data_IF_386014390344
#
_entry.id   IF_386014390344
#
_cell.length_a   1.000
_cell.length_b   1.000
_cell.length_c   1.000
_cell.angle_alpha   90.00
_cell.angle_beta   90.00
_cell.angle_gamma   90.00
#
_symmetry.space_group_name_H-M   'P 1'
#
loop_
_entity.id
_entity.type
_entity.pdbx_description
1 polymer ?
#
# COMPACT_ATOMS: atom_id res chain seq x y z
N UNK A 1 1.23 4.46 13.13
CA UNK A 1 0.44 4.77 13.99
C UNK A 1 -0.94 3.95 13.79
N UNK A 2 -1.21 3.29 15.68
CA UNK A 2 -2.08 2.23 15.28
C UNK A 2 -3.20 2.91 16.61
N UNK A 3 -4.57 2.24 15.92
CA UNK A 3 -5.55 2.99 16.88
C UNK A 3 -5.35 3.07 18.16
N UNK A 4 -4.37 2.17 18.60
CA UNK A 4 -4.49 2.74 20.11
C UNK A 4 -3.35 4.17 21.07
N UNK A 5 -2.45 4.24 19.95
CA UNK A 5 -2.06 5.91 20.27
C UNK A 5 -2.90 6.68 20.23
N UNK A 6 -4.01 6.81 19.11
CA UNK A 6 -4.87 8.19 19.53
C UNK A 6 -5.71 8.27 21.10
N UNK A 7 -5.58 7.62 21.72
CA UNK A 7 -5.87 7.58 23.49
C UNK A 7 -4.96 7.77 24.50
N UNK A 8 -5.44 8.18 25.31
CA UNK A 8 -5.17 8.37 26.71
C UNK A 8 -5.76 7.89 27.50
N UNK A 9 -5.55 7.35 28.96
CA UNK A 9 -6.42 6.61 30.00
C UNK A 9 -6.43 7.97 31.09
N UNK A 10 -7.24 7.87 31.23
CA UNK A 10 -8.35 9.28 32.45
C UNK A 10 -8.55 8.29 33.33
N UNK A 11 -7.29 7.98 34.47
CA UNK A 11 -8.03 7.45 35.98
C UNK A 11 -8.60 7.91 36.47
N UNK A 12 -9.82 8.10 36.89
CA UNK A 12 -10.75 8.94 37.94
C UNK A 12 -10.62 7.98 38.99
N UNK A 13 -10.35 8.98 40.20
CA UNK A 13 -10.33 7.78 42.08
C UNK A 13 -11.42 9.10 42.11
N UNK A 14 -12.87 8.63 42.04
CA UNK A 14 -13.55 8.78 43.24
C UNK A 14 -13.36 8.64 44.77
N UNK A 15 -13.74 9.53 45.63
CA UNK A 15 -13.46 9.00 46.82
C UNK A 15 -14.44 7.31 47.60
N UNK A 16 -13.92 6.61 47.60
CA UNK A 16 -15.03 5.34 48.16
C UNK A 16 -15.05 4.29 47.03
N UNK A 17 -14.95 4.07 45.23
CA UNK A 17 -15.00 3.54 44.70
C UNK A 17 -14.16 3.24 44.09
N UNK A 18 -14.34 2.14 43.12
CA UNK A 18 -13.50 1.76 42.25
C UNK A 18 -12.92 2.39 41.12
N UNK A 19 -11.52 2.55 40.81
CA UNK A 19 -11.08 3.79 40.01
C UNK A 19 -11.82 2.90 38.31
N UNK A 20 -12.22 3.74 37.98
CA UNK A 20 -12.93 3.40 36.58
C UNK A 20 -11.82 4.01 35.62
N UNK A 21 -10.83 3.66 34.71
CA UNK A 21 -10.08 4.25 34.13
C UNK A 21 -10.89 4.22 32.88
N UNK A 22 -10.96 5.24 32.11
CA UNK A 22 -11.93 5.68 30.86
C UNK A 22 -10.75 6.17 29.56
N UNK A 23 -11.37 5.50 28.18
CA UNK A 23 -10.08 6.16 27.67
C UNK A 23 -10.67 7.27 26.90
N UNK A 24 -9.60 7.89 26.52
CA UNK A 24 -10.15 9.57 25.76
C UNK A 24 -9.14 9.71 24.85
N UNK A 25 -9.67 10.36 23.67
CA UNK A 25 -8.53 10.94 22.87
C UNK A 25 -7.91 11.58 22.90
N UNK A 26 -6.41 11.88 22.56
CA UNK A 26 -5.12 11.99 22.89
C UNK A 26 -5.37 13.44 21.90
N UNK A 27 -5.75 14.51 22.37
CA UNK A 27 -6.06 16.50 21.86
C UNK A 27 -4.30 16.69 21.34
N UNK A 28 -3.65 16.42 22.54
CA UNK A 28 -1.92 16.72 22.11
C UNK A 28 -1.49 16.49 21.03
N UNK A 29 -2.02 14.82 20.86
CA UNK A 29 -1.31 14.32 19.68
C UNK A 29 -2.06 14.29 18.30
N UNK A 30 -3.49 15.09 18.00
CA UNK A 30 -3.64 15.53 17.53
C UNK A 30 -3.45 17.27 16.57
N UNK A 31 -3.28 18.01 17.95
CA UNK A 31 -2.20 19.16 17.61
C UNK A 31 -1.52 18.70 16.85
N UNK A 32 -0.23 18.21 17.00
CA UNK A 32 0.77 17.67 16.31
C UNK A 32 1.06 17.74 14.80
N UNK A 33 -0.02 16.33 15.09
CA UNK A 33 -0.74 15.77 13.58
C UNK A 33 -1.01 16.55 12.98
N UNK A 34 -1.93 17.45 12.81
CA UNK A 34 -2.38 18.53 12.45
C UNK A 34 -1.41 19.69 11.81
N UNK A 35 0.30 19.96 12.49
CA UNK A 35 1.46 20.36 12.22
C UNK A 35 2.04 19.87 10.94
N UNK A 36 2.22 18.38 11.23
CA UNK A 36 3.43 17.71 10.60
C UNK A 36 2.70 15.94 11.09
N UNK A 37 2.95 15.05 9.80
CA UNK A 37 3.50 13.57 10.44
C UNK A 37 4.54 13.71 11.89
N UNK A 38 4.19 12.40 12.25
CA UNK A 38 5.12 12.40 13.55
C UNK A 38 6.21 11.46 12.53
N UNK A 39 7.51 11.49 13.48
CA UNK A 39 8.78 11.10 13.01
C UNK A 39 8.45 9.13 13.02
N UNK A 40 8.67 8.47 12.31
CA UNK A 40 8.45 7.31 12.08
C UNK A 40 7.69 6.45 11.61
N UNK A 41 6.14 7.32 12.18
CA UNK A 41 5.14 7.15 11.38
C UNK A 41 4.42 7.10 10.10
N UNK A 42 3.53 6.18 9.65
CA UNK A 42 2.68 6.21 8.15
C UNK A 42 1.81 7.38 8.60
N UNK A 43 1.54 8.37 7.35
CA UNK A 43 1.10 9.24 7.95
C UNK A 43 -0.36 8.93 7.16
N UNK A 44 -0.37 8.67 6.59
CA UNK A 44 -1.81 7.82 5.54
C UNK A 44 -2.19 6.88 6.18
N UNK A 45 -1.52 5.51 6.98
CA UNK A 45 -1.98 4.90 8.01
C UNK A 45 -2.72 5.62 9.21
N UNK A 46 -2.25 6.57 9.26
CA UNK A 46 -2.52 7.54 10.78
C UNK A 46 -3.62 8.00 10.49
N UNK A 47 -3.71 9.11 8.97
CA UNK A 47 -4.81 9.76 8.54
C UNK A 47 -6.45 8.91 8.55
N UNK A 48 -6.38 7.20 7.48
CA UNK A 48 -7.25 6.47 7.78
C UNK A 48 -7.82 6.23 9.31
N UNK A 49 -7.05 6.15 10.37
CA UNK A 49 -7.46 5.45 11.45
C UNK A 49 -7.89 6.43 12.23
N UNK A 50 -7.45 7.94 11.84
CA UNK A 50 -8.12 9.41 12.70
C UNK A 50 -9.53 9.72 11.69
N UNK A 51 -9.47 8.88 10.68
CA UNK A 51 -11.64 8.57 10.00
C UNK A 51 -11.80 7.85 10.30
N UNK A 52 -11.75 6.67 10.43
CA UNK A 52 -12.58 5.50 11.62
C UNK A 52 -13.03 6.07 12.58
N UNK A 53 -11.65 6.29 13.63
CA UNK A 53 -12.56 6.69 14.87
C UNK A 53 -13.59 8.22 14.64
N UNK A 54 -12.83 9.06 14.10
CA UNK A 54 -14.17 10.40 14.58
C UNK A 54 -14.94 9.76 13.38
N UNK A 55 -14.91 9.03 12.19
CA UNK A 55 -16.68 8.59 11.74
C UNK A 55 -17.51 7.60 12.90
N UNK A 56 -16.91 6.84 13.67
CA UNK A 56 -17.68 6.04 15.01
C UNK A 56 -17.76 7.07 15.97
N UNK A 57 -16.93 7.87 16.71
CA UNK A 57 -17.76 9.17 17.30
C UNK A 57 -19.31 10.06 16.65
N UNK A 58 -19.17 10.16 15.37
CA UNK A 58 -20.14 10.87 15.15
C UNK A 58 -21.51 10.47 15.16
N UNK A 59 -21.06 8.69 14.58
CA UNK A 59 -22.26 7.72 14.84
C UNK A 59 -22.83 7.60 15.69
N UNK A 60 -22.02 7.74 17.20
CA UNK A 60 -22.88 7.56 18.50
C UNK A 60 -23.58 9.07 18.87
N UNK A 61 -22.74 10.20 18.64
CA UNK A 61 -23.80 11.53 18.30
C UNK A 61 -24.92 11.03 17.91
N UNK A 62 -25.10 10.68 16.54
CA UNK A 62 -26.24 10.75 15.95
C UNK A 62 -26.88 9.72 16.67
N UNK A 63 -26.86 8.34 17.63
CA UNK A 63 -27.80 8.59 18.05
C UNK A 63 -28.56 8.08 19.70
N UNK A 64 -27.76 7.86 20.49
CA UNK A 64 -27.53 7.98 21.98
C UNK A 64 -26.33 9.04 22.29
N UNK A 65 -25.40 9.54 22.11
CA UNK A 65 -24.31 9.93 22.46
C UNK A 65 -23.45 9.43 24.07
N UNK A 66 -23.52 7.85 24.13
CA UNK A 66 -23.00 7.29 25.36
C UNK A 66 -21.79 7.09 24.93
N UNK A 67 -20.83 6.86 25.93
CA UNK A 67 -19.65 6.10 25.92
C UNK A 67 -18.57 6.94 24.67
N UNK A 68 -18.49 8.36 24.97
CA UNK A 68 -17.55 9.32 23.87
C UNK A 68 -16.25 9.50 24.29
N UNK A 69 -15.46 9.26 23.03
CA UNK A 69 -13.95 9.23 23.40
C UNK A 69 -13.70 10.54 23.74
N UNK A 70 -14.60 11.49 23.06
CA UNK A 70 -14.45 13.23 23.21
C UNK A 70 -14.95 13.76 22.84
N UNK A 71 -15.09 14.65 24.36
CA UNK A 71 -15.95 16.15 24.14
C UNK A 71 -16.64 17.00 22.83
N UNK A 72 -16.90 17.72 23.27
CA UNK A 72 -17.29 19.23 22.17
C UNK A 72 -16.03 20.29 21.24
N UNK A 73 -15.16 19.93 22.06
CA UNK A 73 -13.71 20.76 21.51
C UNK A 73 -13.17 19.86 21.10
N UNK A 74 -13.07 18.63 21.88
CA UNK A 74 -12.05 17.43 21.07
C UNK A 74 -12.46 17.26 19.66
N UNK A 75 -13.60 17.09 19.62
CA UNK A 75 -14.65 16.85 18.47
C UNK A 75 -13.96 17.41 17.19
N UNK A 76 -13.95 19.18 17.61
CA UNK A 76 -13.63 20.01 16.94
C UNK A 76 -12.21 20.09 15.90
N UNK A 77 -11.22 19.89 17.19
CA UNK A 77 -9.71 19.38 17.09
C UNK A 77 -9.39 18.33 16.18
N UNK A 78 -10.63 17.42 16.40
CA UNK A 78 -10.52 15.94 15.64
C UNK A 78 -10.41 16.03 13.99
N UNK A 79 -11.68 16.82 13.71
CA UNK A 79 -12.25 17.32 12.37
C UNK A 79 -11.51 18.29 12.08
N UNK A 80 -10.47 19.38 12.24
CA UNK A 80 -9.92 19.83 11.64
C UNK A 80 -8.57 18.87 11.40
N UNK A 81 -8.20 18.27 12.46
CA UNK A 81 -6.87 17.73 11.87
C UNK A 81 -7.15 16.64 10.84
N UNK A 82 -8.12 15.94 10.44
CA UNK A 82 -8.38 15.47 9.81
C UNK A 82 -8.60 15.97 8.40
N UNK A 83 -8.73 16.88 8.46
CA UNK A 83 -9.22 17.75 7.30
C UNK A 83 -7.94 18.42 6.55
N UNK A 84 -6.37 18.96 7.83
CA UNK A 84 -5.36 18.87 7.54
C UNK A 84 -4.44 17.71 6.84
N UNK A 85 -4.81 16.58 7.63
CA UNK A 85 -4.42 15.30 7.25
C UNK A 85 -4.68 14.62 6.09
N UNK A 86 -5.61 14.80 5.67
CA UNK A 86 -6.70 14.56 4.10
C UNK A 86 -5.44 15.20 3.07
N UNK A 87 -5.98 16.80 3.36
CA UNK A 87 -5.17 18.21 2.30
C UNK A 87 -3.71 17.37 1.87
N UNK A 88 -2.64 17.09 3.10
CA UNK A 88 -1.23 16.45 2.71
C UNK A 88 -1.49 15.14 1.44
N UNK A 89 -2.45 14.40 1.55
CA UNK A 89 -2.19 13.22 0.67
C UNK A 89 -2.87 14.04 -0.25
N UNK A 90 -3.35 15.31 -0.34
CA UNK A 90 -4.27 15.79 -1.89
C UNK A 90 -5.58 15.79 -1.98
N UNK A 91 -6.18 15.30 -1.21
CA UNK A 91 -7.69 14.69 -0.73
C UNK A 91 -8.31 16.27 -0.06
N UNK A 92 -9.27 16.27 -1.14
CA UNK A 92 -9.98 17.42 -0.53
C UNK A 92 -11.13 17.65 -0.35
N UNK A 93 -11.41 17.00 1.74
CA UNK A 93 -12.52 16.62 1.83
C UNK A 93 -13.00 17.82 2.65
N UNK A 94 -14.17 17.97 2.70
CA UNK A 94 -14.85 19.05 3.70
C UNK A 94 -16.42 18.44 4.18
N UNK A 95 -17.04 19.26 5.66
CA UNK A 95 -18.19 18.50 5.77
C UNK A 95 -18.96 19.67 6.45
N UNK A 96 -20.39 19.89 6.39
CA UNK A 96 -20.76 21.06 7.01
C UNK A 96 -20.92 21.44 8.22
N UNK A 97 -20.29 20.48 8.79
CA UNK A 97 -20.24 20.94 10.45
C UNK A 97 -18.72 20.51 10.81
N UNK A 98 -18.63 21.40 12.03
CA UNK A 98 -16.87 21.57 12.34
C UNK A 98 -16.34 20.38 13.58
N UNK A 99 -17.84 20.30 14.39
CA UNK A 99 -18.05 19.72 15.68
C UNK A 99 -19.31 18.87 16.04
N UNK A 100 -18.94 18.38 17.48
CA UNK A 100 -20.78 17.50 17.42
C UNK A 100 -22.06 18.54 17.21
N UNK A 101 -21.46 19.71 18.42
CA UNK A 101 -23.06 20.36 18.23
C UNK A 101 -23.31 21.18 17.44
N UNK A 102 -22.52 21.27 16.16
CA UNK A 102 -22.78 22.21 15.21
C UNK A 102 -23.33 21.42 13.89
N UNK A 103 -23.00 19.51 14.10
CA UNK A 103 -23.48 18.59 13.20
C UNK A 103 -24.96 18.50 13.98
N UNK A 104 -25.25 18.82 15.44
CA UNK A 104 -26.28 18.74 16.09
C UNK A 104 -27.41 19.22 15.20
N UNK A 105 -27.18 21.07 14.77
CA UNK A 105 -27.58 22.08 14.46
C UNK A 105 -27.85 21.34 12.99
N UNK A 106 -26.77 21.42 11.95
CA UNK A 106 -27.15 20.47 10.97
C UNK A 106 -27.79 19.39 10.39
N UNK A 107 -28.13 18.54 11.39
CA UNK A 107 -29.29 16.77 11.16
C UNK A 107 -30.53 18.01 10.98
N UNK A 108 -30.70 18.75 12.26
CA UNK A 108 -32.01 19.73 12.49
C UNK A 108 -32.53 20.33 11.22
N UNK A 109 -31.62 21.10 10.79
CA UNK A 109 -31.80 21.98 9.77
C UNK A 109 -32.10 20.15 8.39
N UNK A 110 -31.58 19.88 8.07
CA UNK A 110 -32.28 18.17 7.09
C UNK A 110 -33.71 18.07 7.45
N UNK A 111 -33.86 17.91 8.44
CA UNK A 111 -35.54 17.56 9.13
C UNK A 111 -35.08 16.42 9.83
N UNK A 112 -33.76 16.34 10.02
CA UNK A 112 -33.90 14.15 10.81
C UNK A 112 -33.99 14.70 12.34
N UNK A 113 -35.18 14.78 12.69
CA UNK A 113 -35.63 15.04 14.28
C UNK A 113 -36.18 14.06 14.30
N UNK A 114 -36.34 13.67 15.63
CA UNK A 114 -37.19 12.58 16.53
C UNK A 114 -36.33 11.59 16.81
N UNK A 115 -37.09 10.39 16.66
CA UNK A 115 -36.76 8.96 17.75
C UNK A 115 -36.25 8.23 16.31
N UNK A 116 -37.03 7.97 15.35
CA UNK A 116 -37.05 7.95 14.21
C UNK A 116 -35.82 8.10 12.84
N UNK A 117 -35.44 9.45 12.98
CA UNK A 117 -34.40 9.38 12.32
C UNK A 117 -32.71 8.86 12.35
N UNK A 118 -32.45 8.10 13.49
CA UNK A 118 -31.00 7.42 13.65
C UNK A 118 -30.25 7.36 12.11
N UNK A 119 -31.13 6.79 11.83
CA UNK A 119 -30.81 5.83 10.02
C UNK A 119 -30.31 7.12 9.46
N UNK A 120 -31.46 8.00 9.68
CA UNK A 120 -31.13 9.13 8.36
C UNK A 120 -29.55 10.19 9.14
N UNK A 121 -29.54 9.92 10.44
CA UNK A 121 -28.47 10.95 10.63
C UNK A 121 -27.07 10.07 10.65
N UNK A 122 -27.26 8.82 10.83
CA UNK A 122 -26.05 8.17 10.29
C UNK A 122 -25.86 7.48 8.62
N UNK A 123 -26.91 7.84 8.24
CA UNK A 123 -26.47 8.22 6.97
C UNK A 123 -25.96 9.75 6.19
N UNK A 124 -26.21 10.46 7.27
CA UNK A 124 -24.98 12.03 6.70
C UNK A 124 -23.68 11.31 6.71
N UNK A 125 -23.61 10.56 8.23
CA UNK A 125 -22.07 10.26 8.14
C UNK A 125 -21.20 9.64 7.19
N UNK A 126 -21.90 8.86 6.89
CA UNK A 126 -21.37 7.45 6.18
C UNK A 126 -21.52 8.68 4.35
N UNK A 127 -22.25 9.47 3.82
CA UNK A 127 -22.10 10.18 3.04
C UNK A 127 -20.78 11.16 2.71
N UNK A 128 -20.28 11.41 4.01
CA UNK A 128 -19.49 12.49 4.05
C UNK A 128 -18.08 11.56 4.37
N UNK A 129 -18.01 10.44 5.31
CA UNK A 129 -17.11 9.80 5.60
C UNK A 129 -16.17 8.64 4.89
N UNK A 130 -17.10 7.66 4.53
CA UNK A 130 -17.28 6.82 3.40
C UNK A 130 -16.07 7.14 2.31
N UNK A 131 -16.61 8.42 1.01
CA UNK A 131 -15.72 8.61 0.52
C UNK A 131 -14.41 9.48 0.68
N UNK A 132 -14.15 9.45 1.43
CA UNK A 132 -12.89 9.77 2.40
C UNK A 132 -11.92 9.02 2.49
N UNK A 133 -12.66 7.66 3.56
CA UNK A 133 -12.19 6.70 3.77
C UNK A 133 -11.90 5.93 2.34
N UNK A 134 -12.18 5.55 1.31
CA UNK A 134 -12.34 4.44 0.12
C UNK A 134 -11.18 5.63 -1.00
N UNK A 135 -10.71 6.80 -0.69
CA UNK A 135 -9.86 7.69 -1.58
C UNK A 135 -8.43 7.46 -0.89
N UNK A 136 -8.41 7.63 0.79
CA UNK A 136 -7.27 6.94 1.41
C UNK A 136 -7.17 5.58 1.68
N UNK A 137 -7.99 4.83 1.61
CA UNK A 137 -7.55 3.37 1.27
C UNK A 137 -6.74 2.82 -0.43
N UNK A 138 -7.52 3.72 -1.60
CA UNK A 138 -7.60 3.70 -2.49
C UNK A 138 -5.96 3.69 -3.19
N UNK A 139 -5.56 5.26 -2.17
CA UNK A 139 -3.98 5.62 -1.77
C UNK A 139 -2.66 4.71 -1.65
N UNK A 140 -3.17 4.17 -0.08
CA UNK A 140 -2.80 3.25 0.54
C UNK A 140 -2.15 1.80 -0.47
N UNK A 141 -3.27 1.17 -1.05
CA UNK A 141 -3.25 0.14 -2.15
C UNK A 141 -2.24 0.78 -3.15
N UNK A 142 -2.55 1.81 -3.55
CA UNK A 142 -1.44 2.62 -5.01
C UNK A 142 -0.02 2.64 -4.39
N UNK A 143 0.21 3.29 -2.97
CA UNK A 143 1.19 3.32 -2.92
C UNK A 143 2.47 1.91 -2.14
N UNK A 144 1.33 0.52 -1.97
CA UNK A 144 1.98 -0.73 -2.16
C UNK A 144 2.31 -0.85 -3.70
N UNK A 145 1.22 -0.74 -4.32
CA UNK A 145 1.81 -1.04 -5.92
C UNK A 145 2.86 -0.25 -6.36
N UNK A 146 3.39 1.01 -5.88
CA UNK A 146 4.53 1.89 -6.36
C UNK A 146 5.96 0.98 -5.52
N UNK A 147 5.76 0.23 -4.52
CA UNK A 147 6.91 -0.25 -3.55
C UNK A 147 8.14 -0.80 -4.85
N UNK A 148 7.36 -0.99 -6.08
CA UNK A 148 8.10 -1.51 -7.25
C UNK A 148 8.57 -0.78 -7.73
N UNK A 149 9.91 -0.33 -7.87
CA UNK A 149 10.23 -0.37 -9.34
C UNK A 149 9.45 0.07 -10.38
N UNK A 150 9.09 1.63 -11.12
CA UNK A 150 8.53 1.52 -12.01
C UNK A 150 9.74 1.74 -13.41
N UNK A 151 9.42 0.84 -14.29
CA UNK A 151 10.51 0.88 -15.56
C UNK A 151 10.63 2.31 -15.91
N UNK A 152 11.74 2.64 -16.49
CA UNK A 152 11.78 3.64 -17.31
C UNK A 152 11.50 4.23 -18.32
N UNK A 153 11.00 3.21 -19.43
CA UNK A 153 10.45 3.07 -20.15
C UNK A 153 9.16 4.26 -20.61
N UNK A 154 9.10 4.91 -21.87
CA UNK A 154 7.47 5.85 -22.28
C UNK A 154 6.66 5.14 -21.55
N UNK A 155 6.35 4.03 -21.63
CA UNK A 155 5.58 2.95 -22.56
C UNK A 155 5.50 2.35 -20.41
N UNK A 156 3.89 2.15 -19.98
CA UNK A 156 3.19 1.39 -18.84
C UNK A 156 3.57 -0.03 -19.31
N UNK A 157 3.32 -0.51 -20.46
CA UNK A 157 3.64 -2.25 -20.61
C UNK A 157 4.78 -1.90 -21.39
N UNK A 158 5.46 -3.12 -21.23
CA UNK A 158 6.72 -3.37 -22.49
C UNK A 158 6.14 -3.81 -23.89
N UNK A 159 5.04 -3.99 -23.76
CA UNK A 159 4.24 -4.41 -25.32
C UNK A 159 4.33 -6.06 -25.18
N UNK A 160 4.60 -6.67 -24.57
CA UNK A 160 4.54 -8.09 -24.34
C UNK A 160 3.64 -8.79 -23.61
N UNK A 161 2.66 -8.85 -23.74
CA UNK A 161 1.51 -8.96 -23.28
C UNK A 161 1.35 -10.53 -22.17
N UNK A 162 2.29 -11.43 -21.95
CA UNK A 162 2.29 -12.42 -21.70
C UNK A 162 3.37 -11.83 -20.31
N UNK A 163 4.78 -11.43 -20.55
CA UNK A 163 5.82 -10.41 -19.45
C UNK A 163 4.66 -9.28 -18.40
N UNK A 164 4.13 -8.62 -19.43
CA UNK A 164 3.23 -7.70 -18.58
C UNK A 164 2.39 -8.17 -18.01
N UNK A 165 1.70 -9.55 -18.02
CA UNK A 165 0.50 -10.12 -17.15
C UNK A 165 1.33 -10.06 -16.13
N UNK A 166 2.24 -10.83 -16.09
CA UNK A 166 3.39 -11.87 -15.02
C UNK A 166 4.21 -10.27 -14.22
N UNK A 167 4.15 -9.49 -15.11
CA UNK A 167 4.21 -8.47 -13.75
C UNK A 167 3.74 -7.72 -13.00
N UNK A 168 2.48 -7.60 -13.69
CA UNK A 168 1.46 -7.08 -12.92
C UNK A 168 0.52 -7.79 -11.86
N UNK A 169 1.02 -9.33 -12.17
CA UNK A 169 0.47 -10.55 -11.03
C UNK A 169 2.33 -10.69 -9.64
N UNK A 170 3.23 -10.30 -10.44
CA UNK A 170 4.00 -10.08 -9.70
C UNK A 170 4.02 -8.25 -8.32
N UNK A 171 3.50 -7.63 -9.24
CA UNK A 171 3.10 -6.41 -8.24
C UNK A 171 2.00 -6.77 -6.76
N UNK A 172 1.15 -7.09 -7.46
CA UNK A 172 -0.11 -7.22 -6.83
C UNK A 172 0.01 -8.45 -5.75
N UNK A 173 0.88 -9.70 -6.12
CA UNK A 173 1.20 -10.38 -4.84
C UNK A 173 2.29 -9.75 -3.94
N UNK A 174 3.27 -8.61 -4.20
CA UNK A 174 4.07 -8.12 -3.28
C UNK A 174 3.15 -6.93 -2.91
N UNK A 175 2.24 -6.75 -3.05
CA UNK A 175 1.27 -5.61 -2.85
C UNK A 175 0.29 -6.41 -1.37
N UNK A 176 0.75 -7.07 -1.66
CA UNK A 176 -0.23 -8.24 -0.71
C UNK A 176 0.42 -9.11 0.84
N UNK A 177 1.41 -8.96 0.28
CA UNK A 177 2.53 -9.87 0.87
C UNK A 177 2.59 -9.13 2.73
N UNK A 178 2.32 -10.28 3.51
CA UNK A 178 2.67 -9.72 5.07
C UNK A 178 3.47 -10.88 5.73
N UNK A 179 3.69 -11.96 5.01
CA UNK A 179 4.25 -13.05 6.24
C UNK A 179 5.35 -13.73 5.17
N UNK A 180 6.36 -14.66 5.80
CA UNK A 180 7.17 -14.99 5.29
C UNK A 180 6.69 -15.93 3.98
N UNK A 181 6.19 -16.71 4.02
CA UNK A 181 5.66 -17.79 2.98
C UNK A 181 4.77 -16.37 1.67
N UNK A 182 4.76 -15.34 2.47
CA UNK A 182 4.03 -14.52 0.97
C UNK A 182 4.81 -14.12 0.80
N UNK A 183 6.32 -13.52 0.89
CA UNK A 183 7.36 -12.98 0.16
C UNK A 183 7.99 -14.52 -0.41
N UNK A 184 8.38 -15.51 0.05
CA UNK A 184 8.81 -16.89 -1.00
C UNK A 184 7.66 -16.76 -1.76
N UNK A 185 6.54 -16.44 -1.74
CA UNK A 185 5.42 -17.04 -2.92
C UNK A 185 5.93 -15.41 -4.27
N UNK A 186 6.21 -14.10 -3.31
CA UNK A 186 6.47 -13.10 -4.29
C UNK A 186 7.77 -14.04 -5.26
N UNK A 187 9.01 -14.51 -3.89
CA UNK A 187 9.79 -15.26 -5.39
C UNK A 187 9.71 -15.86 -6.70
N UNK A 188 8.72 -17.02 -6.17
CA UNK A 188 8.14 -17.90 -7.21
C UNK A 188 7.39 -16.68 -8.15
N UNK A 189 6.79 -15.87 -7.97
CA UNK A 189 6.22 -14.81 -8.82
C UNK A 189 7.56 -14.06 -10.15
N UNK A 190 8.25 -14.10 -9.43
CA UNK A 190 10.11 -13.14 -10.03
C UNK A 190 10.29 -14.46 -11.36
N UNK A 191 10.29 -15.57 -10.67
CA UNK A 191 10.62 -16.93 -11.40
C UNK A 191 9.55 -17.21 -12.78
N UNK A 192 8.24 -16.30 -12.26
CA UNK A 192 7.19 -16.91 -13.50
C UNK A 192 7.78 -15.86 -14.25
N UNK A 193 8.02 -14.40 -14.12
CA UNK A 193 8.60 -13.20 -15.55
C UNK A 193 9.51 -14.14 -15.38
N UNK A 194 10.48 -14.53 -15.12
CA UNK A 194 11.94 -14.82 -15.71
C UNK A 194 11.87 -15.90 -16.60
N UNK A 195 10.58 -16.87 -16.20
CA UNK A 195 9.81 -17.84 -17.18
C UNK A 195 9.62 -17.26 -18.58
N UNK A 196 8.71 -16.31 -18.58
CA UNK A 196 7.73 -15.71 -19.55
C UNK A 196 8.97 -14.98 -20.63
N UNK A 197 9.81 -14.32 -19.81
CA UNK A 197 10.91 -13.65 -20.12
C UNK A 197 11.79 -14.73 -21.45
N UNK A 198 12.11 -15.93 -20.87
CA UNK A 198 12.87 -16.99 -21.59
C UNK A 198 12.08 -17.33 -22.46
N UNK A 199 10.72 -17.72 -22.83
CA UNK A 199 10.03 -17.90 -23.88
C UNK A 199 9.81 -17.14 -24.69
N UNK A 200 9.90 -15.73 -24.55
CA UNK A 200 9.76 -14.88 -25.44
C UNK A 200 11.30 -14.03 -26.14
N UNK A 201 12.30 -14.43 -25.43
CA UNK A 201 13.70 -14.02 -25.80
C UNK A 201 14.62 -15.30 -26.53
N UNK A 202 14.18 -16.50 -25.92
CA UNK A 202 15.00 -17.50 -26.91
C UNK A 202 14.83 -17.95 -28.22
N UNK A 203 15.43 -18.37 -29.32
CA UNK A 203 15.37 -18.92 -30.15
C UNK A 203 16.49 -19.99 -30.53
N UNK A 204 15.91 -21.11 -29.99
CA UNK A 204 16.73 -22.32 -30.61
C UNK A 204 17.77 -22.46 -31.82
N UNK A 205 17.21 -21.90 -32.95
CA UNK A 205 17.91 -21.25 -34.18
C UNK A 205 19.02 -20.51 -33.83
N UNK A 206 19.24 -19.81 -33.23
CA UNK A 206 20.07 -18.84 -32.93
C UNK A 206 21.01 -18.02 -31.64
N UNK A 207 20.66 -19.28 -30.56
CA UNK A 207 20.92 -19.45 -29.36
C UNK A 207 21.46 -20.92 -28.90
N UNK A 208 21.03 -21.94 -29.56
CA UNK A 208 21.48 -23.12 -29.49
C UNK A 208 23.15 -23.95 -30.06
N UNK A 209 23.66 -24.01 -29.44
CA UNK A 209 24.98 -24.57 -29.88
C UNK A 209 24.58 -25.97 -30.53
N UNK A 210 25.43 -26.19 -31.70
CA UNK A 210 25.53 -27.08 -32.25
C UNK A 210 25.62 -28.32 -31.52
N UNK A 211 24.46 -29.51 -31.51
CA UNK A 211 24.31 -31.06 -31.03
C UNK A 211 24.14 -30.96 -29.62
N UNK A 212 23.72 -29.76 -29.16
CA UNK A 212 22.76 -29.90 -28.17
C UNK A 212 21.22 -29.59 -28.13
N UNK A 213 20.57 -30.11 -27.13
CA UNK A 213 19.08 -30.54 -27.08
C UNK A 213 18.55 -28.76 -26.21
N UNK A 214 17.44 -28.30 -26.95
CA UNK A 214 16.66 -27.66 -26.33
C UNK A 214 16.54 -27.19 -24.79
N UNK A 215 17.06 -26.17 -24.29
CA UNK A 215 16.75 -26.59 -22.84
C UNK A 215 15.48 -26.05 -22.25
N UNK A 216 14.93 -26.68 -21.07
CA UNK A 216 13.36 -26.55 -20.78
C UNK A 216 13.15 -25.31 -20.48
N UNK A 217 11.64 -24.55 -20.35
CA UNK A 217 11.13 -23.34 -20.44
C UNK A 217 12.30 -23.05 -19.08
N UNK A 218 11.62 -23.50 -17.58
CA UNK A 218 12.24 -23.31 -16.40
C UNK A 218 13.96 -23.24 -16.49
N UNK A 219 14.88 -23.34 -17.22
CA UNK A 219 16.34 -23.58 -17.49
C UNK A 219 16.42 -21.47 -17.84
N UNK A 220 15.60 -21.02 -17.12
CA UNK A 220 15.29 -19.20 -17.50
C UNK A 220 17.02 -18.97 -17.62
N UNK A 221 18.08 -19.33 -16.22
CA UNK A 221 18.79 -18.57 -16.67
C UNK A 221 20.15 -19.14 -18.01
N UNK A 222 19.97 -20.47 -18.73
CA UNK A 222 20.43 -20.81 -19.35
C UNK A 222 19.92 -19.85 -20.87
N UNK A 223 18.43 -19.85 -21.44
CA UNK A 223 17.77 -19.53 -21.95
C UNK A 223 18.07 -17.99 -22.54
N UNK A 224 18.03 -17.09 -21.01
CA UNK A 224 18.24 -15.73 -21.07
C UNK A 224 19.53 -15.29 -21.52
N UNK A 225 20.52 -16.18 -20.43
CA UNK A 225 22.14 -16.52 -20.75
C UNK A 225 22.36 -16.15 -21.80
N UNK A 226 21.90 -17.03 -22.74
CA UNK A 226 22.58 -17.66 -24.50
C UNK A 226 21.85 -15.85 -25.21
N UNK A 227 20.79 -15.47 -24.94
CA UNK A 227 20.35 -14.70 -25.63
C UNK A 227 21.20 -12.96 -25.49
N UNK A 228 21.58 -12.97 -23.96
CA UNK A 228 22.34 -12.04 -23.61
C UNK A 228 23.73 -12.17 -24.24
N UNK A 229 24.16 -13.04 -24.30
CA UNK A 229 25.52 -13.09 -24.97
C UNK A 229 25.32 -13.21 -26.63
N UNK A 230 24.52 -13.08 -27.16
CA UNK A 230 24.18 -13.13 -28.39
C UNK A 230 24.18 -11.59 -28.58
N UNK A 231 23.17 -10.38 -27.99
CA UNK A 231 22.98 -9.25 -27.86
C UNK A 231 23.83 -8.44 -27.58
N UNK A 232 24.66 -8.50 -26.48
CA UNK A 232 25.72 -7.98 -25.79
C UNK A 232 27.31 -8.88 -26.38
N UNK A 233 27.51 -8.79 -27.21
CA UNK A 233 29.21 -9.81 -27.22
C UNK A 233 30.16 -8.63 -26.74
N UNK A 234 31.09 -9.43 -26.22
CA UNK A 234 32.54 -8.78 -26.19
C UNK A 234 33.02 -8.16 -24.98
N UNK A 235 34.04 -7.97 -24.36
CA UNK A 235 34.69 -7.39 -23.25
C UNK A 235 34.26 -6.00 -22.95
N UNK A 236 33.18 -4.94 -23.94
CA UNK A 236 32.73 -3.68 -23.21
C UNK A 236 30.98 -3.85 -22.14
N UNK A 237 30.62 -5.00 -22.73
CA UNK A 237 29.46 -5.57 -22.15
C UNK A 237 29.65 -6.17 -21.13
N UNK A 238 30.52 -6.55 -20.41
CA UNK A 238 30.68 -7.61 -19.28
C UNK A 238 29.84 -7.40 -18.33
N UNK A 239 30.04 -5.54 -17.79
CA UNK A 239 29.24 -5.41 -16.51
C UNK A 239 27.63 -5.85 -16.79
N UNK A 240 27.23 -5.28 -17.87
CA UNK A 240 25.79 -5.55 -18.65
C UNK A 240 25.50 -6.58 -18.31
N UNK A 241 26.08 -7.78 -18.65
CA UNK A 241 25.83 -9.38 -18.98
C UNK A 241 25.74 -9.60 -17.23
N UNK A 242 27.24 -9.61 -16.80
CA UNK A 242 27.13 -10.01 -14.98
C UNK A 242 26.00 -9.24 -14.14
N UNK A 243 24.76 -8.13 -14.36
CA UNK A 243 24.02 -7.47 -13.81
C UNK A 243 23.11 -8.39 -14.00
N UNK A 244 22.77 -8.72 -15.75
CA UNK A 244 21.09 -9.62 -15.99
C UNK A 244 21.41 -10.62 -15.26
N UNK A 245 22.91 -11.57 -14.92
CA UNK A 245 22.91 -13.05 -14.51
C UNK A 245 22.24 -12.82 -13.44
N UNK A 246 22.99 -11.36 -12.40
CA UNK A 246 23.01 -11.31 -10.74
C UNK A 246 21.21 -11.43 -10.56
N UNK A 247 20.86 -10.73 -11.42
CA UNK A 247 19.22 -9.93 -11.42
C UNK A 247 18.52 -11.49 -11.44
N UNK A 248 18.71 -12.49 -12.52
CA UNK A 248 17.54 -13.55 -12.65
C UNK A 248 18.55 -14.70 -11.41
N UNK A 249 19.94 -14.49 -10.63
CA UNK A 249 20.11 -15.37 -9.54
C UNK A 249 19.28 -15.09 -8.41
N UNK A 250 19.38 -13.75 -8.35
CA UNK A 250 18.55 -13.18 -6.92
C UNK A 250 16.92 -13.66 -7.21
N UNK A 251 16.16 -13.90 -8.14
CA UNK A 251 15.22 -14.31 -7.98
C UNK A 251 15.04 -15.53 -7.66
N UNK A 252 15.47 -16.16 -7.65
CA UNK A 252 15.62 -17.73 -7.31
C UNK A 252 16.21 -18.29 -5.73
N UNK A 253 17.11 -16.98 -5.59
CA UNK A 253 17.40 -16.84 -4.10
C UNK A 253 16.09 -16.57 -3.48
N UNK A 254 15.66 -15.48 -3.63
CA UNK A 254 14.41 -15.48 -2.40
C UNK A 254 13.18 -16.81 -2.52
N UNK A 255 12.85 -17.52 -3.57
CA UNK A 255 11.90 -18.38 -4.18
C UNK A 255 12.60 -19.45 -2.99
N UNK A 256 13.92 -19.55 -2.65
CA UNK A 256 14.46 -21.04 -1.79
C UNK A 256 14.28 -20.20 -0.47
N UNK A 257 14.86 -18.80 -0.09
CA UNK A 257 15.09 -18.41 1.47
C UNK A 257 13.89 -19.00 2.44
N UNK A 258 14.48 -19.31 3.39
CA UNK A 258 13.95 -19.48 4.51
C UNK A 258 13.68 -18.08 5.61
N UNK A 259 14.23 -17.25 5.21
CA UNK A 259 14.21 -15.00 5.92
C UNK A 259 13.97 -14.66 4.71
N UNK A 260 12.62 -15.43 3.55
CA UNK A 260 12.04 -14.48 2.73
C UNK A 260 11.35 -13.41 3.65
N UNK A 261 11.92 -11.80 3.65
CA UNK A 261 11.00 -10.59 4.28
C UNK A 261 10.67 -9.49 2.72
N UNK A 262 9.88 -8.46 3.50
CA UNK A 262 9.52 -7.88 2.20
C UNK A 262 11.38 -6.67 1.47
N UNK A 263 11.93 -6.73 2.24
CA UNK A 263 12.82 -5.88 1.57
C UNK A 263 13.97 -6.79 0.18
N UNK A 264 14.14 -8.24 0.91
CA UNK A 264 14.46 -9.25 -0.09
C UNK A 264 13.93 -9.27 -1.72
N UNK A 265 12.74 -9.74 -0.92
CA UNK A 265 11.47 -9.87 -2.13
C UNK A 265 11.43 -8.72 -3.03
N UNK A 266 11.00 -7.46 -2.43
CA UNK A 266 11.04 -6.00 -3.35
C UNK A 266 12.44 -5.78 -4.24
N UNK A 267 13.74 -6.35 -3.49
CA UNK A 267 15.17 -5.93 -4.18
C UNK A 267 15.00 -6.76 -5.59
N UNK A 268 14.43 -8.75 -4.99
CA UNK A 268 14.58 -9.21 -6.17
C UNK A 268 13.40 -9.06 -7.45
N UNK A 269 12.40 -8.21 -6.57
CA UNK A 269 11.17 -8.16 -7.62
C UNK A 269 11.53 -6.63 -8.51
N UNK A 270 11.99 -5.55 -8.18
CA UNK A 270 13.03 -4.62 -8.64
C UNK A 270 13.54 -5.38 -9.83
N UNK A 271 14.66 -6.03 -9.22
CA UNK A 271 15.73 -6.58 -10.41
C UNK A 271 15.53 -7.63 -11.79
N UNK A 272 13.88 -8.21 -11.65
CA UNK A 272 13.48 -9.04 -12.38
C UNK A 272 12.70 -8.01 -13.63
N UNK A 273 11.88 -6.90 -12.95
CA UNK A 273 11.88 -5.58 -13.62
C UNK A 273 12.25 -4.62 -14.60
N UNK A 274 14.01 -4.50 -13.86
CA UNK A 274 15.01 -4.06 -14.42
C UNK A 274 15.50 -5.07 -15.80
N UNK A 275 15.61 -6.44 -15.04
CA UNK A 275 15.90 -7.06 -16.31
C UNK A 275 14.91 -7.12 -17.67
N UNK A 276 13.47 -7.44 -17.21
CA UNK A 276 12.91 -7.15 -18.31
C UNK A 276 12.85 -5.83 -18.99
N UNK A 277 13.18 -4.29 -18.40
CA UNK A 277 13.57 -3.79 -19.07
C UNK A 277 14.29 -3.49 -20.14
N UNK A 278 15.94 -3.89 -19.06
CA UNK A 278 16.75 -3.77 -20.06
C UNK A 278 16.42 -5.01 -21.58
N UNK A 279 16.01 -6.26 -21.51
CA UNK A 279 15.98 -7.11 -22.51
C UNK A 279 15.04 -6.55 -23.90
N UNK A 280 13.94 -5.84 -23.29
CA UNK A 280 12.89 -5.31 -24.32
C UNK A 280 14.06 -4.10 -24.68
N UNK A 281 14.52 -3.03 -24.22
CA UNK A 281 15.41 -2.09 -25.07
C UNK A 281 16.69 -2.95 -26.19
N UNK A 282 16.80 -4.17 -26.01
CA UNK A 282 17.84 -4.72 -26.78
C UNK A 282 17.11 -5.60 -27.89
N UNK A 283 15.70 -5.49 -28.16
CA UNK A 283 15.15 -5.62 -29.16
C UNK A 283 14.64 -4.32 -30.18
N UNK A 284 14.87 -2.96 -29.74
CA UNK A 284 14.62 -1.92 -30.28
C UNK A 284 16.00 -1.79 -30.84
#
# INVERSE_FOLDING_TARGET
MMENEFFIKETNSSWGSSTVSTRRLNIDLLYKLRIRPQPGDDDLQSTIELCKILSAEYRKIATDGADLLTDDDGSRVATATLQDMAKRHGIQWSIPWSDFPTFKIYWKQEGYVGHGSWQARRGLISKYFLPLLQELEALQVQRQRNDLATAVSPHDKLGWNTVDNAIEQLRERFATATTTADYKDVGNRCVGVLEALSELVYNPKTHLPAGESVPPVDKTYVRIGAYIGDRLPGKPNEKLRALCKKASELAHSVKHSPKADRTTSGIAADSVILLASILRRLEE
#
